data_IF_511965198604
#
_entry.id   IF_511965198604
#
_cell.length_a   1.000
_cell.length_b   1.000
_cell.length_c   1.000
_cell.angle_alpha   90.00
_cell.angle_beta   90.00
_cell.angle_gamma   90.00
#
_symmetry.space_group_name_H-M   'P 1'
#
loop_
_entity.id
_entity.type
_entity.pdbx_description
1 polymer ?
#
# COMPACT_ATOMS: atom_id res chain seq x y z
N UNK A 1 49.86 8.74 48.10
CA UNK A 1 49.95 9.07 46.47
C UNK A 1 48.78 8.06 46.22
N UNK A 2 47.80 9.27 45.37
CA UNK A 2 46.50 8.87 45.03
C UNK A 2 46.67 9.12 43.03
N UNK A 3 46.41 8.08 42.59
CA UNK A 3 46.79 8.36 41.53
C UNK A 3 45.84 9.72 40.46
N UNK A 4 47.01 9.96 39.29
CA UNK A 4 46.24 11.41 39.07
C UNK A 4 45.43 10.92 37.62
N UNK A 5 44.45 11.89 37.73
CA UNK A 5 43.46 12.42 36.84
C UNK A 5 42.96 11.34 35.44
N UNK A 6 41.71 10.75 35.59
CA UNK A 6 41.00 10.51 34.31
C UNK A 6 41.21 11.39 33.00
N UNK A 7 41.76 10.72 31.67
CA UNK A 7 41.84 11.52 31.28
C UNK A 7 40.19 11.75 30.39
N UNK A 8 39.54 12.78 30.53
CA UNK A 8 38.06 12.69 30.21
C UNK A 8 38.59 13.48 28.92
N UNK A 9 38.92 12.94 27.93
CA UNK A 9 39.13 13.48 26.39
C UNK A 9 37.30 13.93 26.35
N UNK A 10 37.26 15.33 26.29
CA UNK A 10 36.35 16.44 25.94
C UNK A 10 35.83 16.25 24.66
N UNK A 11 35.29 15.78 24.27
CA UNK A 11 34.92 15.50 22.66
C UNK A 11 34.07 16.66 22.31
N UNK A 12 35.17 17.88 21.50
CA UNK A 12 34.13 19.20 20.96
C UNK A 12 33.07 18.32 20.27
N UNK A 13 32.20 18.98 20.26
CA UNK A 13 30.70 19.26 19.89
C UNK A 13 30.72 18.82 18.95
N UNK A 14 31.64 19.62 17.68
CA UNK A 14 31.86 19.55 16.10
C UNK A 14 32.96 18.04 15.75
N UNK A 15 32.76 17.34 16.53
CA UNK A 15 33.22 15.72 16.34
C UNK A 15 32.37 14.64 16.75
N UNK A 16 31.17 15.32 17.02
CA UNK A 16 30.32 14.12 17.38
C UNK A 16 28.53 14.87 16.56
N UNK A 17 29.33 14.20 15.37
CA UNK A 17 28.16 14.11 14.57
C UNK A 17 26.54 12.91 15.09
N UNK A 18 25.73 13.94 15.29
CA UNK A 18 24.38 13.17 15.93
C UNK A 18 23.36 12.91 14.79
N UNK A 19 23.09 11.93 15.03
CA UNK A 19 22.19 10.75 13.65
C UNK A 19 20.77 11.87 13.58
N UNK A 20 20.69 12.46 14.62
CA UNK A 20 19.32 13.31 14.37
C UNK A 20 19.83 14.63 12.84
N UNK A 21 20.63 15.03 13.20
CA UNK A 21 21.49 15.95 12.48
C UNK A 21 21.87 15.19 11.45
N UNK A 22 22.21 14.28 10.99
CA UNK A 22 22.11 13.48 9.58
C UNK A 22 20.65 13.70 9.34
N UNK A 23 19.53 12.92 9.79
CA UNK A 23 18.57 12.33 9.03
C UNK A 23 17.75 13.98 9.12
N UNK A 24 17.99 15.42 9.98
CA UNK A 24 17.31 16.39 9.53
C UNK A 24 17.64 16.89 8.29
N UNK A 25 19.62 16.95 8.03
CA UNK A 25 20.08 17.33 6.77
C UNK A 25 19.14 16.21 5.75
N UNK A 26 19.07 15.18 6.05
CA UNK A 26 18.84 14.34 4.48
C UNK A 26 17.45 14.83 4.12
N UNK A 27 16.65 15.10 5.83
CA UNK A 27 15.42 15.46 5.48
C UNK A 27 15.09 16.62 4.70
N UNK A 28 15.62 17.34 4.95
CA UNK A 28 15.60 19.21 4.30
C UNK A 28 16.12 18.67 3.26
N UNK A 29 17.18 17.48 2.56
CA UNK A 29 17.75 17.85 0.83
C UNK A 29 16.26 17.11 0.14
N UNK A 30 15.59 15.94 0.50
CA UNK A 30 14.61 15.16 0.39
C UNK A 30 13.62 16.27 -0.28
N UNK A 31 12.97 16.70 1.37
CA UNK A 31 11.81 18.31 1.46
C UNK A 31 12.42 18.91 0.19
N UNK A 32 13.46 19.27 0.00
CA UNK A 32 13.80 20.73 -1.88
C UNK A 32 13.50 19.94 -2.87
N UNK A 33 13.63 18.55 -3.07
CA UNK A 33 13.44 18.09 -4.19
C UNK A 33 12.11 17.62 -4.84
N UNK A 34 11.14 17.77 -3.71
CA UNK A 34 9.54 17.30 -3.63
C UNK A 34 8.39 18.69 -3.17
N UNK A 35 9.12 19.25 -2.34
CA UNK A 35 7.97 20.65 -1.87
C UNK A 35 8.29 21.60 -2.99
N UNK A 36 7.09 21.34 -3.26
CA UNK A 36 7.22 23.11 -4.85
C UNK A 36 6.84 24.10 -3.66
N UNK A 37 5.86 24.26 -2.95
CA UNK A 37 5.85 25.28 -2.32
C UNK A 37 4.98 25.11 -0.56
N UNK A 38 4.96 25.78 -0.11
CA UNK A 38 4.71 25.73 1.70
C UNK A 38 3.39 25.24 1.89
N UNK A 39 2.19 25.35 1.38
CA UNK A 39 1.05 24.68 1.54
C UNK A 39 0.77 23.07 0.61
N UNK A 40 0.27 22.30 1.28
CA UNK A 40 0.22 20.52 1.39
C UNK A 40 -0.13 20.35 0.06
N UNK A 41 -1.24 20.77 -0.33
CA UNK A 41 -2.22 20.57 -1.59
C UNK A 41 -1.71 21.21 -3.11
N UNK A 42 -1.35 22.70 -2.98
CA UNK A 42 -0.88 23.56 -4.10
C UNK A 42 0.49 22.78 -4.93
N UNK A 43 1.16 22.06 -4.56
CA UNK A 43 2.51 21.44 -4.97
C UNK A 43 1.82 20.04 -5.64
N UNK A 44 1.03 19.28 -4.84
CA UNK A 44 0.27 18.47 -5.48
C UNK A 44 -0.06 18.68 -7.31
N UNK A 45 -1.01 19.73 -6.99
CA UNK A 45 -1.41 20.31 -8.38
C UNK A 45 -0.20 20.43 -9.11
N UNK A 46 0.59 21.22 -8.62
CA UNK A 46 1.95 21.64 -10.02
C UNK A 46 2.31 20.28 -10.19
N UNK A 47 2.61 18.93 -9.43
CA UNK A 47 3.06 17.72 -9.80
C UNK A 47 2.26 17.14 -11.01
N UNK A 48 1.18 17.35 -10.29
CA UNK A 48 0.37 16.53 -11.82
C UNK A 48 0.39 16.93 -12.95
N UNK A 49 0.23 18.35 -13.26
CA UNK A 49 0.43 19.26 -14.13
C UNK A 49 2.16 18.97 -15.06
N UNK A 50 2.89 18.61 -13.96
CA UNK A 50 4.38 18.49 -14.38
C UNK A 50 4.49 16.71 -15.03
N UNK A 51 3.50 15.96 -13.88
CA UNK A 51 3.79 14.53 -14.33
C UNK A 51 2.92 14.46 -16.12
N UNK A 52 1.96 15.40 -16.25
CA UNK A 52 1.02 15.38 -17.33
C UNK A 52 1.95 15.60 -18.36
N UNK A 53 2.85 16.93 -18.17
CA UNK A 53 3.97 17.19 -19.53
C UNK A 53 4.90 15.93 -19.65
N UNK A 54 5.33 14.68 -18.91
CA UNK A 54 5.74 14.03 -19.15
C UNK A 54 5.57 12.87 -19.52
N UNK A 55 3.69 13.02 -20.41
CA UNK A 55 3.37 11.97 -20.30
C UNK A 55 2.46 10.76 -19.71
N UNK A 56 2.77 11.13 -18.25
CA UNK A 56 1.85 10.59 -17.42
C UNK A 56 0.00 10.54 -17.41
N UNK A 57 -0.40 9.47 -16.94
CA UNK A 57 -1.76 9.16 -16.88
C UNK A 57 -1.62 10.17 -15.63
N UNK A 58 -3.02 11.32 -15.43
CA UNK A 58 -3.02 12.26 -14.16
C UNK A 58 -4.57 12.32 -14.02
N UNK A 59 -5.11 12.22 -12.98
CA UNK A 59 -5.92 12.51 -12.52
C UNK A 59 -6.47 13.79 -11.09
N UNK A 60 -7.56 14.44 -11.38
CA UNK A 60 -7.60 15.35 -10.16
C UNK A 60 -9.18 15.08 -9.94
N UNK A 61 -9.67 14.54 -8.47
CA UNK A 61 -11.03 14.19 -8.59
C UNK A 61 -11.81 15.94 -8.04
N UNK A 62 -13.22 16.10 -8.63
CA UNK A 62 -13.63 16.95 -8.47
C UNK A 62 -13.93 17.81 -6.95
N UNK A 63 -13.98 16.77 -5.96
CA UNK A 63 -13.80 17.08 -4.75
C UNK A 63 -12.42 16.83 -3.98
N UNK A 64 -11.62 17.46 -4.69
CA UNK A 64 -10.08 17.53 -3.77
C UNK A 64 -9.94 18.32 -3.52
N UNK A 65 -10.55 19.29 -3.17
CA UNK A 65 -10.44 20.28 -1.93
C UNK A 65 -11.14 19.53 -1.00
N UNK A 66 -11.65 18.48 -0.86
CA UNK A 66 -12.46 18.17 0.10
C UNK A 66 -11.76 16.75 1.14
N UNK A 67 -10.99 16.07 -0.25
CA UNK A 67 -11.26 14.48 -0.11
C UNK A 67 -9.58 14.48 -0.55
N UNK A 68 -8.34 15.56 -0.87
CA UNK A 68 -7.37 15.27 -1.27
C UNK A 68 -7.14 14.37 -2.23
N UNK A 69 -8.25 13.58 -3.31
CA UNK A 69 -8.11 12.75 -3.95
C UNK A 69 -7.45 13.01 -5.25
N UNK A 70 -6.58 12.00 -5.28
CA UNK A 70 -5.98 12.30 -7.12
C UNK A 70 -5.32 11.34 -7.69
N UNK A 71 -4.75 10.62 -8.70
CA UNK A 71 -3.90 9.84 -9.00
C UNK A 71 -3.33 9.96 -9.96
N UNK A 72 -2.70 8.83 -10.71
CA UNK A 72 -1.31 9.08 -11.67
C UNK A 72 -0.93 7.75 -11.96
N UNK A 73 -0.47 7.38 -13.20
CA UNK A 73 0.10 6.43 -13.52
C UNK A 73 1.61 6.91 -14.51
N UNK A 74 2.62 6.22 -14.26
CA UNK A 74 3.74 6.64 -15.81
C UNK A 74 3.38 5.74 -16.82
N UNK A 75 3.90 6.44 -17.76
CA UNK A 75 3.97 5.93 -19.14
C UNK A 75 3.99 4.12 -19.31
N UNK A 76 5.25 3.80 -18.57
CA UNK A 76 5.69 2.60 -18.88
C UNK A 76 4.95 1.78 -17.93
N UNK A 77 4.25 2.10 -16.65
CA UNK A 77 3.32 1.53 -15.92
C UNK A 77 1.97 1.17 -16.16
N UNK A 78 1.63 1.98 -17.52
CA UNK A 78 0.17 2.25 -18.33
C UNK A 78 0.53 1.24 -19.56
N UNK A 79 2.00 0.84 -19.75
CA UNK A 79 1.93 -0.12 -20.98
C UNK A 79 1.65 -1.55 -20.21
N UNK A 80 2.40 -1.43 -18.92
CA UNK A 80 2.16 -3.06 -18.00
C UNK A 80 0.72 -3.61 -17.82
N UNK A 81 0.25 -2.10 -17.56
CA UNK A 81 -1.64 -2.39 -17.13
C UNK A 81 -2.52 -2.91 -18.06
N UNK A 82 -2.44 -1.98 -19.43
CA UNK A 82 -3.11 -2.45 -20.55
C UNK A 82 -2.82 -3.86 -21.09
N UNK A 83 -1.85 -4.04 -20.72
CA UNK A 83 -0.98 -5.67 -21.63
C UNK A 83 -1.86 -6.34 -20.36
N UNK A 84 -2.74 -6.36 -19.32
CA UNK A 84 -2.89 -6.61 -17.86
C UNK A 84 -4.41 -7.39 -18.09
N UNK A 85 -4.93 -8.59 -17.83
CA UNK A 85 -6.18 -8.90 -18.12
C UNK A 85 -6.57 -8.91 -16.26
N UNK A 86 -5.87 -9.25 -15.65
CA UNK A 86 -5.67 -9.70 -14.37
C UNK A 86 -5.15 -8.42 -13.36
N UNK A 87 -6.16 -7.61 -12.39
CA UNK A 87 -5.14 -6.86 -11.32
C UNK A 87 -5.54 -6.72 -9.94
N UNK A 88 -4.52 -6.38 -9.15
CA UNK A 88 -4.91 -6.17 -7.72
C UNK A 88 -5.21 -4.85 -7.38
N UNK A 89 -6.23 -4.84 -6.10
CA UNK A 89 -6.05 -3.23 -5.67
C UNK A 89 -6.21 -3.57 -4.26
N UNK A 90 -5.18 -2.79 -3.89
CA UNK A 90 -4.30 -2.98 -2.19
C UNK A 90 -4.80 -1.08 -1.79
N UNK A 91 -4.82 -1.32 -0.48
CA UNK A 91 -5.40 -0.24 0.07
C UNK A 91 -4.21 -0.33 1.53
N UNK A 92 -3.08 1.16 1.37
CA UNK A 92 -1.98 1.65 2.20
C UNK A 92 -3.09 2.44 3.00
N UNK A 93 -2.70 2.13 4.93
CA UNK A 93 -2.95 3.26 4.80
C UNK A 93 -2.08 4.32 5.79
N UNK A 94 -1.78 5.48 6.24
CA UNK A 94 -0.53 6.12 7.36
C UNK A 94 0.12 6.41 6.45
N UNK A 95 0.14 6.58 4.91
CA UNK A 95 1.11 6.67 4.22
C UNK A 95 1.98 8.07 4.46
N UNK A 96 1.63 9.25 4.95
CA UNK A 96 1.91 10.63 5.35
C UNK A 96 1.65 10.89 6.41
N UNK A 97 2.20 12.01 7.16
CA UNK A 97 1.49 13.05 7.76
C UNK A 97 0.25 13.31 7.63
N UNK A 98 -0.53 13.23 6.54
CA UNK A 98 -2.42 13.71 6.66
C UNK A 98 -2.71 12.79 7.66
N UNK A 99 -3.49 13.14 8.66
CA UNK A 99 -4.61 12.34 9.36
C UNK A 99 -5.56 11.68 8.39
N UNK A 100 -6.22 10.36 8.25
CA UNK A 100 -6.64 9.33 7.64
C UNK A 100 -6.08 9.40 6.07
N UNK A 101 -4.95 9.33 5.89
CA UNK A 101 -4.96 9.11 4.17
C UNK A 101 -5.30 8.08 3.93
N UNK A 102 -4.92 7.31 2.64
CA UNK A 102 -5.33 5.84 1.60
C UNK A 102 -4.59 6.17 0.59
N UNK A 103 -3.40 5.40 0.21
CA UNK A 103 -3.02 5.32 -0.77
C UNK A 103 -3.53 3.78 -1.55
N UNK A 104 -4.23 3.67 -2.62
CA UNK A 104 -4.78 2.47 -3.58
C UNK A 104 -4.06 2.74 -4.89
N UNK A 105 -3.48 1.03 -4.56
CA UNK A 105 -2.27 0.82 -5.65
C UNK A 105 -2.84 -0.27 -6.53
N UNK A 106 -3.22 -0.23 -7.41
CA UNK A 106 -3.17 -1.02 -8.71
C UNK A 106 -1.92 -1.81 -8.79
N UNK A 107 -2.13 -3.58 -8.43
CA UNK A 107 -0.81 -4.12 -8.92
C UNK A 107 -1.11 -5.51 -10.02
N UNK A 108 -0.26 -5.26 -10.78
CA UNK A 108 -0.48 -6.40 -12.34
C UNK A 108 0.80 -7.66 -11.93
N UNK A 109 0.88 -8.25 -12.70
CA UNK A 109 1.52 -9.37 -12.84
C UNK A 109 2.41 -9.20 -13.59
N UNK A 110 4.47 -8.96 -13.38
CA UNK A 110 5.03 -8.34 -14.53
C UNK A 110 5.21 -9.43 -14.99
N UNK A 111 5.26 -9.59 -15.80
CA UNK A 111 5.88 -10.61 -17.45
C UNK A 111 6.46 -11.30 -17.39
N UNK A 112 7.75 -10.42 -16.77
CA UNK A 112 9.37 -11.37 -16.98
C UNK A 112 9.25 -11.92 -15.61
N UNK A 113 9.33 -11.27 -14.54
CA UNK A 113 9.40 -11.76 -13.20
C UNK A 113 8.75 -12.70 -12.46
N UNK A 114 6.89 -12.79 -13.19
CA UNK A 114 5.51 -12.82 -12.25
C UNK A 114 5.57 -12.19 -11.14
N UNK A 115 6.07 -11.59 -10.61
CA UNK A 115 6.05 -10.79 -9.35
C UNK A 115 4.85 -9.26 -9.54
N UNK A 116 4.57 -9.44 -8.57
CA UNK A 116 3.39 -8.19 -8.46
C UNK A 116 4.09 -6.84 -8.73
N UNK A 117 3.70 -5.87 -9.93
CA UNK A 117 4.22 -4.76 -9.97
C UNK A 117 3.10 -3.60 -9.55
N UNK A 118 3.20 -2.67 -8.92
CA UNK A 118 2.67 -1.54 -8.87
C UNK A 118 2.41 -0.41 -9.89
N UNK A 119 1.01 -0.78 -10.71
CA UNK A 119 1.43 0.24 -12.19
C UNK A 119 0.43 1.60 -12.27
N UNK A 120 -0.60 2.19 -11.00
CA UNK A 120 -1.15 3.01 -10.70
C UNK A 120 -1.57 3.41 -9.40
N UNK A 121 -1.60 4.49 -9.44
CA UNK A 121 -1.55 5.20 -7.78
C UNK A 121 -2.94 6.16 -7.22
N UNK A 122 -3.41 6.36 -6.69
CA UNK A 122 -4.74 6.89 -5.90
C UNK A 122 -4.51 7.61 -4.53
N UNK A 123 -3.90 8.57 -4.47
CA UNK A 123 -3.85 8.56 -2.78
C UNK A 123 -5.22 9.67 -2.24
N UNK A 124 -5.90 9.51 -1.70
CA UNK A 124 -7.38 10.35 -0.94
C UNK A 124 -7.36 10.04 0.73
N UNK A 125 -8.12 10.88 1.19
CA UNK A 125 -8.68 11.00 2.67
C UNK A 125 -9.88 10.47 2.68
N UNK A 126 -10.70 9.91 1.67
CA UNK A 126 -12.44 9.44 1.46
C UNK A 126 -11.95 8.06 1.87
N UNK A 127 -12.51 7.45 2.86
CA UNK A 127 -12.50 5.88 3.25
C UNK A 127 -13.61 5.15 3.10
N UNK A 128 -14.58 6.16 2.01
CA UNK A 128 -15.51 5.78 1.70
C UNK A 128 -15.10 4.50 0.64
N UNK A 129 -16.29 3.45 0.03
CA UNK A 129 -16.38 2.39 -0.75
C UNK A 129 -16.21 3.34 -2.00
N UNK A 130 -16.78 4.35 -2.41
CA UNK A 130 -16.67 5.41 -3.26
C UNK A 130 -15.09 5.63 -4.06
N UNK A 131 -14.66 6.09 -2.99
CA UNK A 131 -12.66 6.12 -3.90
C UNK A 131 -12.19 4.98 -4.35
N UNK A 132 -12.55 3.64 -4.57
CA UNK A 132 -12.16 2.43 -4.77
C UNK A 132 -13.04 2.78 -6.09
N UNK A 133 -14.47 3.21 -6.40
CA UNK A 133 -14.90 3.37 -7.40
C UNK A 133 -14.29 4.29 -8.79
N UNK A 134 -14.24 5.59 -8.11
CA UNK A 134 -13.72 6.78 -8.18
C UNK A 134 -11.99 6.12 -9.19
N UNK A 135 -11.43 5.45 -8.58
CA UNK A 135 -10.15 5.29 -8.86
C UNK A 135 -10.07 4.22 -10.20
N UNK A 136 -10.89 3.22 -9.63
CA UNK A 136 -11.48 2.27 -10.76
C UNK A 136 -11.35 2.78 -12.56
N UNK A 137 -12.45 4.12 -12.05
CA UNK A 137 -13.04 4.76 -13.53
C UNK A 137 -11.87 5.49 -14.00
N UNK A 138 -11.33 6.18 -13.66
CA UNK A 138 -9.64 6.47 -13.46
C UNK A 138 -8.56 5.22 -15.11
N UNK A 139 -8.97 4.31 -14.11
CA UNK A 139 -8.09 3.14 -14.41
C UNK A 139 -9.06 3.01 -15.95
N UNK A 140 -10.35 2.84 -16.16
CA UNK A 140 -10.63 2.05 -17.16
C UNK A 140 -10.84 3.77 -18.43
N UNK A 141 -11.55 4.71 -18.16
CA UNK A 141 -11.69 5.94 -18.72
C UNK A 141 -10.07 6.98 -19.23
N UNK A 142 -9.30 7.05 -18.14
CA UNK A 142 -7.92 7.65 -19.07
C UNK A 142 -7.10 7.13 -18.73
N UNK A 143 -6.95 6.05 -18.78
CA UNK A 143 -5.82 4.81 -18.78
C UNK A 143 -5.97 4.54 -19.89
N UNK A 144 -7.64 3.57 -20.06
CA UNK A 144 -7.84 2.84 -21.14
C UNK A 144 -8.20 1.87 -21.05
N UNK A 145 -8.14 1.29 -19.32
CA UNK A 145 -8.42 -0.36 -19.42
C UNK A 145 -9.66 -0.49 -19.69
N UNK A 146 -10.47 -0.98 -20.66
CA UNK A 146 -11.91 -0.85 -20.64
C UNK A 146 -12.33 -2.14 -20.16
N UNK A 147 -11.74 -3.00 -20.16
CA UNK A 147 -12.11 -4.88 -19.69
C UNK A 147 -11.44 -5.11 -19.14
N UNK A 148 -11.66 -6.40 -17.64
CA UNK A 148 -10.50 -6.84 -17.00
C UNK A 148 -11.33 -7.93 -16.56
N UNK A 149 -11.19 -9.25 -16.63
CA UNK A 149 -10.94 -10.59 -16.62
C UNK A 149 -11.29 -11.10 -15.02
N UNK A 150 -10.30 -10.38 -14.13
CA UNK A 150 -10.46 -10.28 -12.56
C UNK A 150 -9.96 -9.38 -11.86
N UNK A 151 -10.75 -9.22 -10.38
CA UNK A 151 -9.77 -8.01 -10.01
C UNK A 151 -9.92 -8.64 -8.35
N UNK A 152 -8.70 -8.51 -8.15
CA UNK A 152 -8.27 -9.39 -6.27
C UNK A 152 -8.57 -8.42 -5.77
N UNK A 153 -8.93 -8.31 -4.40
CA UNK A 153 -9.69 -7.23 -3.38
C UNK A 153 -8.96 -7.58 -2.22
N UNK A 154 -8.74 -6.67 -1.15
CA UNK A 154 -8.61 -6.98 0.41
C UNK A 154 -10.04 -7.49 0.61
N UNK A 155 -10.00 -8.10 1.87
CA UNK A 155 -10.99 -9.55 2.42
C UNK A 155 -12.18 -7.87 2.64
N UNK A 156 -13.41 -7.27 2.09
CA UNK A 156 -13.89 -6.04 2.44
C UNK A 156 -15.45 -6.39 1.34
N UNK A 157 -16.40 -6.86 2.24
CA UNK A 157 -17.36 -7.64 1.58
C UNK A 157 -17.95 -5.73 0.91
N UNK A 158 -17.95 -4.90 1.11
CA UNK A 158 -18.38 -3.77 1.00
C UNK A 158 -17.66 -2.92 -0.40
N UNK A 159 -16.46 -3.43 -1.00
CA UNK A 159 -16.25 -2.53 -2.20
C UNK A 159 -16.23 -3.62 -2.99
N UNK A 160 -16.93 -4.84 -2.92
CA UNK A 160 -17.33 -5.84 -4.38
C UNK A 160 -18.54 -5.01 -5.24
N UNK A 161 -19.74 -3.98 -4.70
CA UNK A 161 -20.70 -2.96 -5.61
C UNK A 161 -20.00 -1.87 -6.24
N UNK A 162 -19.56 -1.59 -5.96
CA UNK A 162 -18.76 0.22 -6.07
C UNK A 162 -17.79 -1.06 -7.16
N UNK A 163 -17.13 -1.93 -7.15
CA UNK A 163 -16.00 -2.79 -7.78
C UNK A 163 -16.97 -2.82 -9.88
N UNK A 164 -18.15 -3.89 -9.15
CA UNK A 164 -18.50 -4.30 -10.28
C UNK A 164 -19.52 -2.98 -11.20
N UNK A 165 -19.84 -2.67 -10.44
CA UNK A 165 -20.61 -1.23 -11.11
C UNK A 165 -19.43 -0.61 -11.90
N UNK A 166 -18.01 -0.58 -12.25
CA UNK A 166 -17.49 -0.26 -13.00
C UNK A 166 -16.79 -0.87 -14.19
N UNK A 167 -16.67 -2.59 -13.70
CA UNK A 167 -15.89 -3.39 -14.49
C UNK A 167 -17.53 -4.64 -14.31
N UNK A 168 -18.03 -4.99 -14.80
CA UNK A 168 -19.81 -5.78 -14.67
C UNK A 168 -18.93 -6.90 -14.89
N UNK A 169 -17.59 -7.15 -16.06
CA UNK A 169 -17.73 -7.97 -16.63
C UNK A 169 -16.58 -9.23 -15.75
N UNK A 170 -15.82 -8.14 -14.46
CA UNK A 170 -14.70 -8.97 -14.30
C UNK A 170 -15.25 -9.37 -12.96
N UNK A 171 -14.56 -10.94 -12.78
CA UNK A 171 -15.22 -11.59 -11.71
C UNK A 171 -13.99 -10.77 -10.54
N UNK A 172 -14.96 -10.36 -8.98
CA UNK A 172 -14.45 -10.12 -8.01
C UNK A 172 -14.09 -11.25 -6.82
N UNK A 173 -12.31 -11.64 -6.40
CA UNK A 173 -11.86 -12.44 -5.74
C UNK A 173 -11.12 -11.64 -4.32
N UNK A 174 -11.04 -12.55 -3.41
CA UNK A 174 -10.40 -11.83 -2.47
C UNK A 174 -8.94 -12.44 -2.39
N UNK A 175 -8.01 -11.94 -2.05
CA UNK A 175 -6.85 -11.71 -1.84
C UNK A 175 -6.16 -13.05 -0.93
N UNK A 176 -5.83 -14.07 -1.36
CA UNK A 176 -5.76 -14.96 -0.44
C UNK A 176 -4.69 -14.92 0.82
N UNK A 177 -3.67 -13.84 0.63
CA UNK A 177 -3.24 -13.40 1.74
C UNK A 177 -3.84 -12.92 2.93
N UNK A 178 -4.25 -11.63 2.49
CA UNK A 178 -5.94 -11.32 3.32
C UNK A 178 -6.68 -12.41 4.06
N UNK A 179 -6.92 -13.39 3.15
CA UNK A 179 -7.89 -14.42 3.72
C UNK A 179 -7.13 -15.33 4.83
N UNK A 180 -6.22 -15.56 4.55
CA UNK A 180 -4.88 -16.25 5.35
C UNK A 180 -4.77 -15.66 7.11
N UNK A 181 -4.45 -14.16 6.97
CA UNK A 181 -4.15 -13.45 7.56
C UNK A 181 -5.27 -13.36 8.41
N UNK A 182 -6.44 -13.35 8.18
CA UNK A 182 -7.82 -13.15 8.88
C UNK A 182 -8.18 -14.44 9.44
N UNK A 183 -7.80 -15.38 9.16
CA UNK A 183 -8.22 -17.03 9.21
C UNK A 183 -7.08 -17.42 10.76
N UNK A 184 -5.70 -17.30 10.22
CA UNK A 184 -5.04 -17.09 11.14
C UNK A 184 -4.78 -16.39 12.56
N UNK A 185 -5.57 -14.97 12.55
CA UNK A 185 -6.47 -13.89 13.54
C UNK A 185 -7.46 -14.92 14.46
N UNK A 186 -8.59 -15.16 13.37
CA UNK A 186 -9.62 -16.14 14.30
C UNK A 186 -8.92 -17.36 14.83
N UNK A 187 -8.13 -18.31 14.56
CA UNK A 187 -7.39 -19.46 15.07
C UNK A 187 -6.97 -18.98 16.68
N UNK A 188 -6.27 -18.01 16.47
CA UNK A 188 -5.40 -17.29 17.80
C UNK A 188 -6.37 -16.39 18.69
N UNK A 189 -7.28 -16.26 18.11
CA UNK A 189 -8.38 -15.66 19.06
C UNK A 189 -9.00 -17.47 19.76
N UNK A 190 -9.42 -18.26 19.06
CA UNK A 190 -10.51 -19.40 19.73
C UNK A 190 -9.30 -19.84 20.68
N UNK A 191 -7.88 -20.27 20.12
CA UNK A 191 -6.88 -20.66 20.97
C UNK A 191 -6.80 -19.76 22.63
N UNK A 192 -7.28 -18.50 22.39
CA UNK A 192 -6.67 -18.04 23.19
C UNK A 192 -7.93 -18.32 24.65
N UNK A 193 -9.16 -18.21 23.90
CA UNK A 193 -10.97 -18.13 24.56
C UNK A 193 -10.93 -19.81 25.42
N UNK A 194 -9.89 -20.56 24.40
CA UNK A 194 -9.35 -22.22 25.20
C UNK A 194 -8.56 -22.15 26.25
N UNK A 195 -7.82 -21.51 26.57
CA UNK A 195 -6.50 -21.31 26.98
C UNK A 195 -7.47 -20.65 28.70
N UNK A 196 -8.54 -19.63 28.52
CA UNK A 196 -9.55 -18.71 29.27
C UNK A 196 -10.08 -20.00 29.58
N UNK A 197 -10.79 -21.14 29.53
CA UNK A 197 -11.44 -22.08 30.46
C UNK A 197 -10.67 -22.92 31.15
N UNK A 198 -11.34 -23.65 32.03
CA UNK A 198 -10.37 -24.31 33.46
C UNK A 198 -10.28 -25.74 31.98
N UNK A 199 -9.50 -25.75 32.32
CA UNK A 199 -9.02 -27.35 31.17
C UNK A 199 -9.95 -28.93 31.71
N UNK A 200 -11.03 -28.86 30.67
CA UNK A 200 -11.03 -29.93 30.83
C UNK A 200 -10.91 -31.02 29.16
N UNK A 201 -9.95 -31.39 29.00
CA UNK A 201 -9.42 -32.51 28.28
C UNK A 201 -9.05 -32.14 26.85
N UNK A 202 -8.03 -32.69 26.66
CA UNK A 202 -7.20 -33.69 25.67
C UNK A 202 -7.22 -33.45 24.06
N UNK A 203 -6.65 -33.07 23.64
CA UNK A 203 -6.09 -33.27 22.02
C UNK A 203 -6.02 -32.30 20.72
N UNK A 204 -4.92 -31.86 20.40
CA UNK A 204 -4.41 -32.15 18.63
C UNK A 204 -2.85 -32.20 18.40
N UNK A 205 -2.55 -32.83 18.15
CA UNK A 205 -1.08 -32.62 18.04
C UNK A 205 -0.62 -32.68 16.29
N UNK A 206 -1.74 -32.19 15.71
CA UNK A 206 -2.18 -32.65 14.21
C UNK A 206 -1.76 -31.13 13.36
N UNK A 207 -1.94 -30.13 13.63
CA UNK A 207 -2.00 -28.59 13.26
C UNK A 207 -0.51 -28.69 12.28
N UNK A 208 0.62 -28.91 12.83
CA UNK A 208 1.81 -28.16 12.60
C UNK A 208 2.52 -28.86 11.36
N UNK A 209 2.42 -29.52 10.75
CA UNK A 209 3.19 -29.93 9.62
C UNK A 209 2.54 -30.04 8.29
N UNK A 210 1.15 -29.69 8.34
CA UNK A 210 0.24 -29.65 7.04
C UNK A 210 0.49 -27.96 6.67
N UNK A 211 0.38 -27.17 8.32
CA UNK A 211 0.23 -26.00 7.64
C UNK A 211 1.56 -24.73 7.45
N UNK A 212 2.75 -25.59 7.71
CA UNK A 212 4.47 -25.19 7.42
C UNK A 212 4.55 -25.48 5.79
N UNK A 213 3.92 -26.66 5.08
CA UNK A 213 3.65 -27.01 3.67
C UNK A 213 2.64 -26.01 2.83
N UNK A 214 1.99 -25.56 3.36
CA UNK A 214 1.12 -25.00 2.75
C UNK A 214 1.53 -23.21 2.56
N UNK A 215 2.28 -23.32 4.10
CA UNK A 215 2.94 -21.64 4.47
C UNK A 215 3.83 -21.29 3.16
N UNK A 216 4.91 -22.54 2.60
CA UNK A 216 6.23 -22.48 1.71
C UNK A 216 5.21 -22.61 0.32
N UNK A 217 4.32 -23.31 0.33
CA UNK A 217 3.73 -23.57 -1.33
C UNK A 217 3.26 -21.84 -1.39
N UNK A 218 2.24 -21.05 -0.65
CA UNK A 218 1.98 -20.21 -0.49
C UNK A 218 2.91 -18.72 -0.79
N UNK A 219 3.98 -19.04 -0.52
CA UNK A 219 4.87 -17.88 -0.62
C UNK A 219 5.81 -17.55 -1.59
N UNK A 220 5.48 -18.70 -2.89
CA UNK A 220 6.03 -18.74 -4.01
C UNK A 220 5.26 -18.20 -5.09
N UNK A 221 4.12 -18.15 -4.79
CA UNK A 221 3.11 -17.71 -6.09
C UNK A 221 2.13 -17.16 -5.97
N UNK A 222 2.03 -16.34 -5.02
CA UNK A 222 1.40 -15.05 -4.78
C UNK A 222 1.35 -14.06 -5.14
N UNK A 223 0.83 -13.97 -6.56
CA UNK A 223 0.01 -12.63 -6.96
C UNK A 223 -0.63 -12.75 -8.03
N UNK A 224 -0.53 -14.52 -8.90
CA UNK A 224 -1.25 -14.86 -9.97
C UNK A 224 -1.34 -15.97 -9.90
#
# INVERSE_FOLDING_TARGET
MLPKDSNSQVFHRDQIVYQDEVYNLYKMIQESFYRKTVDEKEPVCLWLEELKGKNYSTFKHSNFENHFTFGFSSPWQKQLLLSSTMVCLDATHCVSHIQRDIMHTIVVRHPSTGTGCPVAYMFTEDHSMAAASVFLSFVKNDIGVTTLEKITIDVSTTEHAPITAVYPEAAVQWCLSHVSDAWMGKIREQQQQQIRLPIMSLGKRFSSVIMLTLIHLLFFSFFF
#
